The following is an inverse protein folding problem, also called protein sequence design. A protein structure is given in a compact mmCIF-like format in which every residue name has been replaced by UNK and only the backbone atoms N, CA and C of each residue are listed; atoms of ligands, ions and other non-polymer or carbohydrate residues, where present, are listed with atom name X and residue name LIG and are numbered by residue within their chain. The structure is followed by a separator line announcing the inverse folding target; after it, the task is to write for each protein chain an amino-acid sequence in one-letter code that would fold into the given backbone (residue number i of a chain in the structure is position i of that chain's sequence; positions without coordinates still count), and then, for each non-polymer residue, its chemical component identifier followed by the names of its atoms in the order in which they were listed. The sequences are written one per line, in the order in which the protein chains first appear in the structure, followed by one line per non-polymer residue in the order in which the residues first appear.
data_IF_546234037073
#
_entry.id   IF_546234037073
#
_cell.length_a   1.000
_cell.length_b   1.000
_cell.length_c   1.000
_cell.angle_alpha   90.00
_cell.angle_beta   90.00
_cell.angle_gamma   90.00
#
_symmetry.space_group_name_H-M   'P 1'
#
loop_
_entity.id
_entity.type
_entity.pdbx_description
1 polymer ?
#
# COMPACT_ATOMS: atom_id res chain seq x y z
N UNK A 1 4.44 3.44 6.11
CA UNK A 1 4.62 2.18 6.21
C UNK A 1 3.74 1.57 4.44
N UNK A 2 5.03 0.53 4.07
CA UNK A 2 4.58 0.04 3.11
C UNK A 2 3.07 -0.68 2.57
N UNK A 3 1.99 -0.24 3.36
CA UNK A 3 0.30 -1.08 3.25
C UNK A 3 -0.05 0.31 2.10
N UNK A 4 -1.00 -0.17 1.95
CA UNK A 4 -2.12 0.15 1.26
C UNK A 4 -3.49 0.14 1.94
N UNK A 5 -4.13 0.82 2.32
CA UNK A 5 -5.43 0.97 2.76
C UNK A 5 -6.54 1.32 1.98
N UNK A 6 -7.22 0.06 1.42
CA UNK A 6 -8.30 0.44 -0.03
C UNK A 6 -9.44 0.26 0.91
N UNK A 7 -10.38 0.62 0.30
CA UNK A 7 -12.09 0.72 0.18
C UNK A 7 -13.00 1.07 -1.00
N UNK A 8 -13.81 0.89 -0.33
CA UNK A 8 -14.96 1.24 -1.29
C UNK A 8 -16.09 1.09 -0.99
N UNK A 9 -17.21 1.80 -1.95
CA UNK A 9 -18.63 2.13 -1.75
C UNK A 9 -19.34 2.03 -2.94
N UNK A 10 -20.52 1.44 -2.83
CA UNK A 10 -21.52 1.19 -4.05
C UNK A 10 -22.45 2.75 -3.57
N UNK A 11 -23.03 3.79 -4.61
CA UNK A 11 -24.00 4.30 -4.30
C UNK A 11 -25.29 3.36 -4.22
N UNK A 12 -26.73 3.85 -4.12
CA UNK A 12 -27.81 3.44 -3.51
C UNK A 12 -28.56 3.01 -4.60
N UNK A 13 -28.39 3.54 -5.99
CA UNK A 13 -28.80 3.25 -7.21
C UNK A 13 -27.94 1.78 -7.85
N UNK A 14 -26.84 1.34 -7.25
CA UNK A 14 -26.28 0.98 -8.10
C UNK A 14 -25.20 0.63 -9.27
N UNK A 15 -25.25 1.63 -9.89
CA UNK A 15 -24.28 2.17 -10.96
C UNK A 15 -23.06 2.83 -10.98
N UNK A 16 -23.46 3.58 -9.73
CA UNK A 16 -21.72 3.98 -9.37
C UNK A 16 -20.60 3.50 -8.62
N UNK A 17 -19.73 2.98 -8.42
CA UNK A 17 -19.15 2.09 -7.70
C UNK A 17 -17.67 3.52 -7.27
N UNK A 18 -17.44 3.82 -6.15
CA UNK A 18 -16.28 4.85 -5.84
C UNK A 18 -15.46 3.94 -4.94
N UNK A 19 -14.01 3.98 -5.47
CA UNK A 19 -13.14 3.09 -4.95
C UNK A 19 -11.98 4.48 -4.45
N UNK A 20 -11.69 3.90 -3.16
CA UNK A 20 -10.31 4.82 -2.78
C UNK A 20 -9.16 4.51 -2.33
N UNK A 21 -8.46 4.94 -2.35
CA UNK A 21 -7.36 4.03 -1.42
C UNK A 21 -5.99 4.96 -0.83
N UNK A 22 -5.65 4.80 0.53
CA UNK A 22 -4.58 5.65 1.06
C UNK A 22 -2.67 5.22 1.16
N UNK A 23 -1.92 5.83 0.62
CA UNK A 23 -0.66 5.39 0.80
C UNK A 23 0.34 6.47 1.33
N UNK A 24 1.80 5.71 1.95
CA UNK A 24 2.55 6.85 2.14
C UNK A 24 3.12 6.61 0.76
N UNK A 25 3.01 8.06 0.22
CA UNK A 25 3.60 8.54 -1.61
C UNK A 25 5.22 7.92 -1.22
N UNK A 26 5.84 8.22 -0.04
CA UNK A 26 7.40 8.18 0.05
C UNK A 26 8.09 6.77 -0.25
N UNK A 27 6.89 5.76 1.07
CA UNK A 27 7.50 4.50 0.55
C UNK A 27 6.36 3.53 -0.28
N UNK A 28 5.59 3.23 0.30
CA UNK A 28 4.53 2.31 -0.50
C UNK A 28 4.08 2.73 -2.06
N UNK A 29 4.11 4.59 -2.58
CA UNK A 29 4.37 5.44 -3.53
C UNK A 29 5.66 4.97 -3.92
N UNK A 30 6.78 4.78 -3.28
CA UNK A 30 8.35 5.24 -4.32
C UNK A 30 9.49 4.31 -3.79
N UNK A 31 9.87 4.79 -2.66
CA UNK A 31 11.13 3.52 -2.27
C UNK A 31 10.80 2.10 -1.64
N UNK A 32 9.51 2.00 -1.35
CA UNK A 32 9.19 0.84 -0.50
C UNK A 32 8.76 0.20 -1.98
N UNK A 33 7.92 0.68 -2.75
CA UNK A 33 8.15 -0.27 -3.81
C UNK A 33 9.07 -0.67 -4.71
N UNK A 34 10.03 0.07 -5.00
CA UNK A 34 11.21 -0.86 -5.32
C UNK A 34 12.39 -1.14 -4.92
N UNK A 35 12.13 -1.56 -3.44
CA UNK A 35 12.85 -2.43 -2.54
C UNK A 35 12.06 -3.37 -2.59
N UNK A 36 10.65 -3.55 -2.61
CA UNK A 36 9.75 -4.75 -2.85
C UNK A 36 9.79 -5.37 -4.14
N UNK A 37 10.30 -4.81 -5.26
CA UNK A 37 11.02 -5.16 -6.46
C UNK A 37 12.18 -5.35 -6.36
N UNK A 38 12.90 -5.21 -6.35
CA UNK A 38 14.53 -5.45 -5.61
C UNK A 38 14.42 -6.81 -4.68
N UNK A 39 13.52 -7.09 -4.31
CA UNK A 39 13.54 -8.50 -3.22
C UNK A 39 13.02 -9.22 -4.19
N UNK A 40 11.81 -9.62 -4.80
CA UNK A 40 11.70 -10.41 -5.74
C UNK A 40 12.48 -10.33 -6.80
N UNK A 41 13.21 -9.85 -7.06
CA UNK A 41 14.49 -9.75 -7.91
C UNK A 41 15.33 -10.71 -7.59
N UNK A 42 15.75 -10.05 -6.77
CA UNK A 42 16.99 -10.84 -6.03
C UNK A 42 17.01 -12.17 -5.19
N UNK A 43 15.28 -12.58 -5.68
CA UNK A 43 14.89 -13.77 -4.50
C UNK A 43 14.97 -13.90 -3.30
N UNK A 44 14.60 -12.99 -3.01
CA UNK A 44 14.59 -12.64 -0.97
C UNK A 44 12.95 -12.73 -1.16
N UNK A 45 12.69 -12.77 0.79
CA UNK A 45 11.27 -12.36 0.67
C UNK A 45 11.01 -11.30 0.28
N UNK A 46 9.41 -11.09 -0.34
CA UNK A 46 9.38 -9.98 -0.96
C UNK A 46 9.08 -8.73 0.35
N UNK A 47 9.03 -9.13 1.12
CA UNK A 47 8.41 -8.32 2.46
C UNK A 47 9.76 -7.58 3.86
N UNK A 48 10.83 -8.62 2.79
CA UNK A 48 11.89 -8.41 3.68
C UNK A 48 12.74 -6.49 3.84
N UNK A 49 12.72 -6.31 5.42
CA UNK A 49 12.41 -4.66 5.67
C UNK A 49 11.59 -3.63 5.27
N UNK A 50 9.89 -4.22 4.96
CA UNK A 50 9.39 -3.27 4.80
C UNK A 50 8.18 -3.68 6.13
N UNK A 51 8.21 -4.43 6.85
CA UNK A 51 7.83 -4.58 7.76
C UNK A 51 7.12 -3.55 8.86
N UNK A 52 7.59 -2.21 8.56
CA UNK A 52 7.48 -1.43 9.70
C UNK A 52 5.68 -1.08 9.78
N UNK A 53 5.29 -0.40 10.81
CA UNK A 53 4.10 0.17 11.02
C UNK A 53 4.02 0.91 10.70
N UNK A 54 2.71 1.69 10.63
CA UNK A 54 2.11 2.79 10.15
C UNK A 54 2.63 3.73 11.80
N UNK A 55 2.86 5.22 11.97
CA UNK A 55 3.05 5.44 12.68
C UNK A 55 1.85 6.55 12.95
N UNK A 56 1.24 6.70 14.22
CA UNK A 56 -0.04 7.33 14.57
C UNK A 56 0.23 8.38 15.73
N UNK A 57 -0.57 9.28 15.19
CA UNK A 57 -0.48 10.53 16.50
C UNK A 57 -0.74 9.28 17.98
N UNK A 58 -0.30 10.13 19.51
CA UNK A 58 -0.60 9.59 20.16
C UNK A 58 -1.89 10.13 21.22
#
# INVERSE_FOLDING_TARGET
SNRVLTGFALAEDGRRLIAASAIDNLLKGAAGSAVQSANIMCGTDEKAGLEMMPLYPA
#
